data_IF_628816375936
#
_entry.id   IF_628816375936
#
_cell.length_a   1.000
_cell.length_b   1.000
_cell.length_c   1.000
_cell.angle_alpha   90.00
_cell.angle_beta   90.00
_cell.angle_gamma   90.00
#
_symmetry.space_group_name_H-M   'P 1'
#
loop_
_entity.id
_entity.type
_entity.pdbx_description
1 polymer ?
#
# COMPACT_ATOMS: atom_id res chain seq x y z
N UNK A 1 -11.59 -7.24 -48.58
CA UNK A 1 -12.30 -6.80 -48.15
C UNK A 1 -11.35 -5.56 -47.65
N UNK A 2 -11.30 -4.24 -47.44
CA UNK A 2 -10.55 -3.62 -46.44
C UNK A 2 -11.35 -3.60 -44.92
N UNK A 3 -10.58 -3.12 -43.47
CA UNK A 3 -11.10 -3.35 -42.50
C UNK A 3 -11.88 -2.42 -42.01
N UNK A 4 -13.45 -2.03 -41.63
CA UNK A 4 -13.96 -1.30 -41.22
C UNK A 4 -13.45 -0.63 -40.07
N UNK A 5 -13.15 0.59 -40.46
CA UNK A 5 -11.91 1.10 -39.28
C UNK A 5 -13.18 2.10 -38.26
N UNK A 6 -14.11 2.85 -39.07
CA UNK A 6 -15.47 3.53 -38.39
C UNK A 6 -15.88 2.48 -37.03
N UNK A 7 -16.02 1.46 -37.46
CA UNK A 7 -16.39 0.42 -36.57
C UNK A 7 -15.26 0.01 -35.27
N UNK A 8 -14.26 0.18 -35.65
CA UNK A 8 -13.31 0.33 -34.22
C UNK A 8 -12.47 1.50 -33.73
N UNK A 9 -13.21 2.61 -34.45
CA UNK A 9 -13.24 3.81 -33.40
C UNK A 9 -13.84 4.28 -31.93
N UNK A 10 -14.95 3.11 -31.64
CA UNK A 10 -15.22 3.20 -30.42
C UNK A 10 -14.38 2.64 -29.40
N UNK A 11 -14.29 1.48 -30.49
CA UNK A 11 -13.64 0.27 -29.37
C UNK A 11 -12.01 1.40 -28.99
N UNK A 12 -11.27 1.79 -29.89
CA UNK A 12 -9.88 2.59 -29.85
C UNK A 12 -10.07 4.03 -28.88
N UNK A 13 -11.31 4.30 -28.63
CA UNK A 13 -11.45 5.69 -27.79
C UNK A 13 -11.72 4.56 -26.44
N UNK A 14 -12.38 3.77 -25.82
CA UNK A 14 -12.69 2.72 -24.78
C UNK A 14 -11.40 2.31 -24.44
N UNK A 15 -10.48 1.58 -25.41
CA UNK A 15 -8.95 1.07 -24.62
C UNK A 15 -8.15 2.05 -24.47
N UNK A 16 -8.09 3.67 -25.17
CA UNK A 16 -7.45 5.11 -24.76
C UNK A 16 -7.93 5.35 -23.18
N UNK A 17 -9.20 5.50 -23.05
CA UNK A 17 -9.64 5.68 -21.96
C UNK A 17 -9.48 4.54 -20.50
N UNK A 18 -9.37 3.95 -20.92
CA UNK A 18 -8.99 2.16 -19.76
C UNK A 18 -7.43 2.37 -19.84
N UNK A 19 -6.35 2.37 -20.97
CA UNK A 19 -5.41 2.81 -20.47
C UNK A 19 -4.85 3.87 -19.61
N UNK A 20 -5.15 5.24 -19.88
CA UNK A 20 -5.30 6.15 -19.40
C UNK A 20 -5.47 6.30 -17.87
N UNK A 21 -6.57 5.92 -17.43
CA UNK A 21 -6.97 5.57 -15.90
C UNK A 21 -6.05 4.82 -15.29
N UNK A 22 -5.85 3.67 -16.31
CA UNK A 22 -4.61 2.03 -15.44
C UNK A 22 -3.47 2.57 -15.44
N UNK A 23 -3.12 3.31 -15.89
CA UNK A 23 -1.52 3.99 -16.04
C UNK A 23 -1.55 5.35 -15.18
N UNK A 24 -2.81 5.90 -15.24
CA UNK A 24 -2.63 7.20 -14.24
C UNK A 24 -2.34 6.84 -12.70
N UNK A 25 -3.57 5.74 -12.51
CA UNK A 25 -3.33 4.99 -11.24
C UNK A 25 -2.38 3.88 -10.54
N UNK A 26 -1.78 3.21 -11.95
CA UNK A 26 -0.10 2.53 -11.41
C UNK A 26 0.69 4.03 -11.03
N UNK A 27 0.72 4.68 -11.43
CA UNK A 27 1.39 6.40 -11.37
C UNK A 27 1.25 6.81 -9.69
N UNK A 28 0.02 7.37 -9.42
CA UNK A 28 -0.14 8.13 -8.39
C UNK A 28 -0.17 6.68 -7.49
N UNK A 29 -0.43 5.31 -7.32
CA UNK A 29 0.09 4.30 -6.88
C UNK A 29 1.78 4.35 -6.30
N UNK A 30 2.47 4.30 -7.48
CA UNK A 30 3.81 4.27 -7.19
C UNK A 30 4.91 5.60 -6.55
N UNK A 31 3.81 6.79 -6.84
CA UNK A 31 4.51 8.01 -5.94
C UNK A 31 3.88 7.98 -4.43
N UNK A 32 2.44 7.71 -3.99
CA UNK A 32 2.29 7.82 -2.68
C UNK A 32 2.91 6.11 -1.87
N UNK A 33 3.65 5.30 -2.72
CA UNK A 33 4.29 3.71 -1.92
C UNK A 33 6.14 4.50 -2.02
N UNK A 34 6.24 5.70 -1.92
CA UNK A 34 7.81 6.18 -2.43
C UNK A 34 8.72 5.18 -3.18
N UNK A 35 8.04 5.28 -4.87
CA UNK A 35 8.47 4.81 -5.79
C UNK A 35 8.26 3.44 -5.74
N UNK A 36 7.69 2.57 -4.50
CA UNK A 36 7.65 1.09 -4.89
C UNK A 36 6.23 0.37 -5.15
N UNK A 37 6.61 -0.20 -5.83
CA UNK A 37 5.09 -1.46 -5.84
C UNK A 37 4.27 -1.55 -4.94
N UNK A 38 3.06 -1.19 -5.34
CA UNK A 38 2.16 -1.40 -4.30
C UNK A 38 2.08 -3.04 -3.84
N UNK A 39 1.70 -3.48 -2.75
CA UNK A 39 1.57 -4.63 -1.70
C UNK A 39 -0.24 -5.46 -2.30
N UNK A 40 -0.06 -6.62 -2.43
CA UNK A 40 -0.72 -7.05 -2.58
C UNK A 40 -0.91 -8.70 -1.65
N UNK A 41 -2.44 -8.80 -1.49
CA UNK A 41 -2.33 -9.69 -0.47
C UNK A 41 -1.87 -10.03 0.76
N UNK A 42 -1.65 -8.76 1.47
CA UNK A 42 -1.33 -8.59 3.07
C UNK A 42 -1.71 -9.25 3.34
N UNK A 43 -1.12 -10.07 4.56
CA UNK A 43 -1.67 -11.04 5.42
C UNK A 43 -1.67 -10.42 7.15
N UNK A 44 -2.26 -11.50 7.89
CA UNK A 44 -2.51 -10.60 9.62
C UNK A 44 -1.19 -10.36 10.06
N UNK A 45 0.25 -11.00 9.77
CA UNK A 45 1.55 -10.89 9.98
C UNK A 45 1.83 -9.45 9.34
N UNK A 46 1.51 -9.32 7.86
CA UNK A 46 1.91 -8.20 7.53
C UNK A 46 1.20 -6.67 7.71
N UNK A 47 -0.77 -6.92 8.50
CA UNK A 47 -1.51 -6.00 7.85
C UNK A 47 -0.98 -5.33 9.34
N UNK A 48 -1.19 -3.90 9.52
CA UNK A 48 -1.37 -2.86 10.74
C UNK A 48 -2.49 -3.02 11.20
N UNK A 49 -3.06 -4.04 11.97
CA UNK A 49 -4.19 -4.70 12.32
C UNK A 49 -5.36 -3.75 13.16
N UNK A 50 -6.49 -3.86 12.49
CA UNK A 50 -7.54 -3.25 14.09
C UNK A 50 -8.48 -4.30 13.51
N UNK A 51 -8.77 -5.42 13.39
CA UNK A 51 -9.17 -6.64 13.33
C UNK A 51 -8.94 -8.00 13.70
N UNK A 52 -8.15 -8.73 14.45
CA UNK A 52 -7.89 -9.58 15.08
C UNK A 52 -7.54 -9.34 16.67
N UNK A 53 -8.55 -10.07 17.01
CA UNK A 53 -8.53 -10.12 18.69
C UNK A 53 -7.40 -10.99 19.59
N UNK A 54 -6.31 -10.67 18.50
CA UNK A 54 -4.49 -11.39 19.15
C UNK A 54 -4.46 -10.08 19.26
N UNK A 55 -4.22 -9.90 20.89
CA UNK A 55 -3.71 -8.43 21.57
C UNK A 55 -2.37 -8.55 21.41
N UNK A 56 -1.52 -9.05 20.38
CA UNK A 56 0.06 -9.05 20.45
C UNK A 56 0.86 -9.00 19.25
N UNK A 57 0.24 -8.71 18.07
CA UNK A 57 0.98 -8.55 16.89
C UNK A 57 1.39 -7.00 16.46
N UNK A 58 2.81 -6.79 16.88
CA UNK A 58 3.33 -5.86 15.76
C UNK A 58 3.53 -5.93 14.79
N UNK A 59 2.72 -5.58 13.92
CA UNK A 59 3.20 -6.33 12.16
C UNK A 59 4.07 -5.48 11.62
N UNK A 60 4.70 -6.23 10.66
CA UNK A 60 5.73 -6.01 10.03
C UNK A 60 5.73 -4.60 9.39
N UNK A 61 4.66 -4.39 9.08
CA UNK A 61 4.63 -2.62 8.19
C UNK A 61 4.23 -1.48 9.33
N UNK A 62 4.17 -1.84 10.43
CA UNK A 62 3.65 -0.79 11.97
C UNK A 62 4.98 -0.62 12.37
N UNK A 63 5.91 -1.69 12.24
CA UNK A 63 7.14 -1.56 12.96
C UNK A 63 8.19 -0.71 12.00
N UNK A 64 7.93 -1.49 10.41
CA UNK A 64 9.43 -0.79 9.76
C UNK A 64 8.90 0.72 9.56
N UNK A 65 7.06 0.95 9.93
CA UNK A 65 7.01 2.51 9.89
C UNK A 65 7.35 3.38 11.11
N UNK A 66 7.38 2.60 12.37
CA UNK A 66 8.28 2.81 13.18
C UNK A 66 9.98 3.27 13.03
N UNK A 67 10.49 2.39 12.64
CA UNK A 67 11.83 2.12 12.66
C UNK A 67 12.00 3.31 10.93
N UNK A 68 11.32 4.03 10.03
CA UNK A 68 11.97 4.64 9.34
C UNK A 68 11.28 6.14 9.29
N UNK A 69 10.33 6.03 10.27
CA UNK A 69 9.12 7.00 9.86
C UNK A 69 8.59 7.40 7.82
N UNK A 70 8.47 6.51 8.02
CA UNK A 70 7.88 7.14 6.47
C UNK A 70 6.98 5.61 6.56
N UNK A 71 6.05 5.44 5.04
CA UNK A 71 4.60 4.65 4.76
C UNK A 71 5.55 3.21 4.48
N UNK A 72 6.50 3.40 3.64
CA UNK A 72 6.75 2.57 2.74
C UNK A 72 8.64 2.77 3.19
N UNK A 73 9.62 2.97 3.86
CA UNK A 73 10.45 3.18 4.33
C UNK A 73 10.88 2.07 4.57
N UNK A 74 12.44 1.52 4.28
CA UNK A 74 12.88 0.27 4.61
C UNK A 74 14.52 0.56 5.14
N UNK A 75 14.47 -0.11 5.85
CA UNK A 75 16.33 -0.04 6.58
C UNK A 75 16.90 -0.94 6.94
N UNK A 76 18.14 -1.49 6.74
CA UNK A 76 18.75 -1.69 6.64
C UNK A 76 20.11 -2.36 7.10
N UNK A 77 20.16 -0.82 8.26
CA UNK A 77 20.69 -0.47 9.66
C UNK A 77 21.10 -1.34 10.62
N UNK A 78 21.74 -2.01 11.15
CA UNK A 78 21.86 -3.17 12.11
C UNK A 78 21.59 -2.67 13.52
N UNK A 79 21.58 -1.40 13.79
CA UNK A 79 20.83 -0.68 15.21
C UNK A 79 19.94 0.34 14.83
N UNK A 80 18.91 0.02 15.60
CA UNK A 80 17.25 0.81 15.40
C UNK A 80 18.01 2.46 16.02
N UNK A 81 17.15 3.27 15.48
CA UNK A 81 17.52 4.61 15.45
C UNK A 81 16.80 5.24 16.85
N UNK A 82 17.91 6.21 17.82
CA UNK A 82 17.27 6.54 19.18
C UNK A 82 16.06 6.59 19.18
N UNK A 83 15.33 6.36 20.28
CA UNK A 83 13.84 6.91 20.38
C UNK A 83 12.84 5.74 20.27
N UNK A 84 13.50 4.57 19.60
CA UNK A 84 12.63 3.93 18.50
C UNK A 84 12.08 2.42 19.86
N UNK A 85 12.80 2.52 20.98
CA UNK A 85 12.26 2.15 22.55
C UNK A 85 11.67 2.50 23.17
N UNK A 86 11.25 3.53 22.65
CA UNK A 86 10.03 4.14 23.39
C UNK A 86 8.57 4.65 22.59
N UNK A 87 8.65 4.52 21.26
CA UNK A 87 7.70 4.55 20.19
C UNK A 87 7.36 2.93 20.39
N UNK A 88 6.49 2.74 21.10
CA UNK A 88 5.57 1.42 21.08
C UNK A 88 4.09 1.72 21.61
N UNK A 89 3.20 1.73 20.68
CA UNK A 89 1.83 2.68 21.47
C UNK A 89 0.71 1.48 21.05
N UNK A 90 -0.13 1.33 22.46
CA UNK A 90 -0.80 -0.05 22.65
C UNK A 90 -1.79 1.03 22.15
N UNK A 91 -2.56 0.18 20.87
CA UNK A 91 -4.06 0.28 20.18
C UNK A 91 -5.16 0.51 21.59
N UNK A 92 -5.44 1.17 21.77
CA UNK A 92 -6.61 1.49 22.76
C UNK A 92 -8.31 0.52 21.57
N UNK A 93 -9.02 0.25 21.83
CA UNK A 93 -10.61 -0.10 21.47
C UNK A 93 -11.74 0.11 22.28
N UNK A 94 -12.62 1.10 21.70
CA UNK A 94 -13.98 1.38 22.52
C UNK A 94 -14.55 -0.21 23.30
N UNK A 95 -15.52 0.12 23.90
CA UNK A 95 -15.79 -1.24 24.61
C UNK A 95 -16.79 -1.33 23.55
N UNK A 96 -17.21 -2.73 22.67
CA UNK A 96 -18.18 -3.40 21.87
C UNK A 96 -19.75 -3.05 22.47
N UNK A 97 -20.28 -2.41 22.53
CA UNK A 97 -21.85 -2.23 23.00
C UNK A 97 -23.04 -3.27 22.16
#
# INVERSE_FOLDING_TARGET
MPVPFEALLPYAIMIGMFGISGTGLAVVKNWQNEGKRPRYSVDQWDRPDDSSRVLTNWTVMDRDRRLTGTLRGQTDKPEAPLGFELNNPWKLETRFS
#
